data_IF_794565833942
#
_entry.id   IF_794565833942
#
_cell.length_a   1.000
_cell.length_b   1.000
_cell.length_c   1.000
_cell.angle_alpha   90.00
_cell.angle_beta   90.00
_cell.angle_gamma   90.00
#
_symmetry.space_group_name_H-M   'P 1'
#
loop_
_entity.id
_entity.type
_entity.pdbx_description
1 polymer ?
#
# COMPACT_ATOMS: atom_id res chain seq x y z
N UNK A 1 -11.21 -45.77 17.41
CA UNK A 1 -10.49 -44.33 17.42
C UNK A 1 -10.52 -44.26 15.81
N UNK A 2 -11.21 -42.95 15.53
CA UNK A 2 -11.49 -42.07 14.37
C UNK A 2 -10.29 -41.99 13.70
N UNK A 3 -10.79 -42.31 12.18
CA UNK A 3 -9.35 -41.97 11.25
C UNK A 3 -8.88 -40.58 11.43
N UNK A 4 -9.74 -39.63 11.74
CA UNK A 4 -9.53 -38.22 12.18
C UNK A 4 -8.88 -37.68 13.40
N UNK A 5 -8.76 -38.47 14.38
CA UNK A 5 -8.35 -38.09 15.80
C UNK A 5 -6.85 -38.57 15.42
N UNK A 6 -6.80 -40.15 14.68
CA UNK A 6 -4.72 -40.03 14.47
C UNK A 6 -4.14 -39.26 13.72
N UNK A 7 -4.98 -38.33 12.40
CA UNK A 7 -4.42 -37.32 11.93
C UNK A 7 -4.46 -36.26 12.60
N UNK A 8 -5.15 -35.58 13.53
CA UNK A 8 -5.06 -34.73 14.49
C UNK A 8 -3.89 -34.69 15.21
N UNK A 9 -3.91 -35.61 15.72
CA UNK A 9 -2.11 -36.42 16.60
C UNK A 9 -1.22 -36.27 15.62
N UNK A 10 -1.04 -36.72 14.38
CA UNK A 10 -0.05 -36.53 13.30
C UNK A 10 0.59 -35.05 13.43
N UNK A 11 -0.63 -34.32 13.47
CA UNK A 11 -0.54 -32.77 12.70
C UNK A 11 0.33 -32.35 13.83
N UNK A 12 -0.63 -32.57 15.39
CA UNK A 12 0.25 -31.77 16.58
C UNK A 12 1.93 -32.34 16.76
N UNK A 13 2.13 -33.33 16.37
CA UNK A 13 3.57 -33.84 16.64
C UNK A 13 4.68 -32.83 15.57
N UNK A 14 4.30 -33.02 14.29
CA UNK A 14 4.82 -32.26 13.46
C UNK A 14 4.84 -30.61 13.44
N UNK A 15 3.83 -30.32 14.05
CA UNK A 15 3.50 -28.90 14.23
C UNK A 15 4.83 -28.55 15.71
N UNK A 16 4.88 -29.90 16.49
CA UNK A 16 6.13 -29.46 17.77
C UNK A 16 7.17 -30.03 17.41
N UNK A 17 7.49 -30.62 16.11
CA UNK A 17 8.85 -30.79 15.52
C UNK A 17 9.33 -29.41 15.23
N UNK A 18 8.55 -28.52 14.26
CA UNK A 18 8.90 -27.07 14.01
C UNK A 18 8.78 -27.02 12.62
N UNK A 19 8.13 -28.52 11.67
CA UNK A 19 7.91 -28.61 10.06
C UNK A 19 6.29 -27.53 10.38
N UNK A 20 6.21 -26.20 10.62
CA UNK A 20 4.93 -25.63 10.46
C UNK A 20 4.22 -25.62 8.68
N UNK A 21 4.65 -25.88 8.04
CA UNK A 21 4.03 -26.24 6.85
C UNK A 21 3.54 -27.88 6.71
N UNK A 22 4.15 -28.68 6.57
CA UNK A 22 4.00 -29.86 7.19
C UNK A 22 2.61 -29.90 7.80
N UNK A 23 2.83 -29.55 9.12
CA UNK A 23 1.51 -29.67 9.74
C UNK A 23 0.22 -28.44 9.32
N UNK A 24 0.56 -27.70 8.87
CA UNK A 24 -0.56 -26.61 7.68
C UNK A 24 -1.39 -27.79 6.72
N UNK A 25 -0.67 -28.43 6.39
CA UNK A 25 -1.15 -28.91 5.27
C UNK A 25 -1.92 -30.45 6.09
N UNK A 26 -1.24 -30.72 6.97
CA UNK A 26 -2.43 -32.08 7.84
C UNK A 26 -3.28 -31.55 8.63
N UNK A 27 -3.68 -30.29 8.92
CA UNK A 27 -4.92 -29.63 9.81
C UNK A 27 -5.47 -29.15 8.59
N UNK A 28 -5.70 -29.13 7.40
CA UNK A 28 -5.94 -28.95 5.96
C UNK A 28 -6.81 -29.98 6.05
N UNK A 29 -6.51 -31.14 6.12
CA UNK A 29 -6.55 -32.47 5.86
C UNK A 29 -7.73 -32.88 6.72
N UNK A 30 -7.21 -32.79 8.20
CA UNK A 30 -7.88 -32.79 9.11
C UNK A 30 -9.64 -32.13 9.27
N UNK A 31 -9.43 -31.06 8.86
CA UNK A 31 -10.63 -30.36 8.54
C UNK A 31 -11.33 -30.39 7.37
N UNK A 32 -11.06 -30.95 6.26
CA UNK A 32 -11.75 -31.51 5.17
C UNK A 32 -12.38 -32.78 5.69
N UNK A 33 -12.12 -33.66 6.08
CA UNK A 33 -12.54 -34.63 6.93
C UNK A 33 -13.64 -34.79 7.97
N UNK A 34 -13.10 -33.39 8.70
CA UNK A 34 -13.94 -33.22 10.27
C UNK A 34 -14.23 -31.59 10.27
N UNK A 35 -14.88 -30.45 9.59
CA UNK A 35 -14.81 -29.38 9.18
C UNK A 35 -15.18 -28.66 10.86
N UNK A 36 -16.00 -29.65 11.66
CA UNK A 36 -16.32 -29.52 13.04
C UNK A 36 -15.20 -29.54 14.21
N UNK A 37 -14.24 -30.49 13.74
CA UNK A 37 -12.97 -30.19 14.50
C UNK A 37 -12.40 -28.55 15.19
N UNK A 38 -12.91 -28.27 16.45
CA UNK A 38 -12.29 -26.75 16.60
C UNK A 38 -10.79 -26.81 16.75
N UNK A 39 -10.22 -27.51 17.57
CA UNK A 39 -8.64 -27.67 17.62
C UNK A 39 -8.01 -27.57 16.30
N UNK A 40 -8.62 -28.36 15.66
CA UNK A 40 -7.70 -28.33 14.16
C UNK A 40 -7.99 -26.86 13.95
N UNK A 41 -9.01 -26.42 13.40
CA UNK A 41 -9.07 -24.97 13.36
C UNK A 41 -8.31 -23.69 14.41
N UNK A 42 -8.70 -24.30 15.52
CA UNK A 42 -7.61 -23.36 16.70
C UNK A 42 -5.45 -23.97 15.92
N UNK A 43 -5.17 -24.95 15.82
CA UNK A 43 -3.85 -25.08 15.24
C UNK A 43 -3.44 -24.22 14.36
N UNK A 44 -4.68 -24.41 12.85
CA UNK A 44 -4.38 -23.72 11.82
C UNK A 44 -4.33 -22.14 11.66
N UNK A 45 -5.24 -21.74 13.07
CA UNK A 45 -5.21 -20.55 13.07
C UNK A 45 -3.56 -19.87 13.88
N UNK A 46 -2.80 -20.34 13.94
CA UNK A 46 -1.21 -20.03 14.55
C UNK A 46 0.00 -20.42 13.16
N UNK A 47 -0.74 -21.20 12.47
CA UNK A 47 -0.27 -21.83 11.32
C UNK A 47 0.06 -21.06 10.02
N UNK A 48 -1.10 -20.13 9.81
CA UNK A 48 -1.18 -19.84 8.60
C UNK A 48 -0.38 -17.78 8.85
N UNK A 49 -0.04 -17.45 7.69
CA UNK A 49 1.40 -16.32 7.65
C UNK A 49 0.13 -15.01 7.88
N UNK A 50 -1.10 -15.26 6.72
CA UNK A 50 -1.76 -13.81 6.58
C UNK A 50 -2.41 -13.68 7.62
N UNK A 51 -2.93 -12.47 7.75
CA UNK A 51 -3.92 -12.22 9.26
C UNK A 51 -5.16 -12.27 9.08
N UNK A 52 -5.63 -11.89 7.51
CA UNK A 52 -7.08 -12.12 7.38
C UNK A 52 -7.35 -14.31 7.41
N UNK A 53 -6.30 -14.92 7.04
CA UNK A 53 -6.30 -16.27 7.38
C UNK A 53 -6.61 -17.02 8.54
N UNK A 54 -5.69 -16.15 9.69
CA UNK A 54 -5.85 -16.47 10.88
C UNK A 54 -6.86 -16.34 11.93
N UNK A 55 -7.46 -15.20 11.57
CA UNK A 55 -9.27 -14.46 11.75
C UNK A 55 -10.18 -15.65 10.95
N UNK A 56 -10.28 -15.67 9.92
CA UNK A 56 -11.27 -16.64 9.43
C UNK A 56 -10.90 -18.00 10.47
N UNK A 57 -10.05 -18.63 10.28
CA UNK A 57 -9.53 -19.68 11.42
C UNK A 57 -10.00 -19.25 12.79
N UNK A 58 -9.99 -18.48 13.66
CA UNK A 58 -10.54 -18.21 14.57
C UNK A 58 -11.90 -18.20 14.53
N UNK A 59 -12.60 -17.59 13.48
CA UNK A 59 -13.95 -17.17 13.65
C UNK A 59 -14.51 -18.89 13.55
N UNK A 60 -13.95 -19.69 12.96
CA UNK A 60 -14.84 -21.59 12.32
C UNK A 60 -14.16 -21.77 13.80
N UNK A 61 -13.61 -21.88 14.22
CA UNK A 61 -13.04 -22.60 16.20
C UNK A 61 -14.12 -22.10 16.84
N UNK A 62 -14.48 -20.23 16.59
CA UNK A 62 -15.39 -20.15 17.74
C UNK A 62 -17.05 -20.17 17.70
N UNK A 63 -17.41 -20.59 16.08
CA UNK A 63 -18.28 -20.83 15.52
C UNK A 63 -18.89 -22.14 16.35
N UNK A 64 -17.65 -23.24 16.19
CA UNK A 64 -17.70 -24.80 16.87
C UNK A 64 -18.02 -24.18 18.53
N UNK A 65 -16.82 -23.58 18.73
CA UNK A 65 -16.67 -23.48 20.61
C UNK A 65 -16.66 -21.73 20.73
N UNK A 66 -18.09 -21.29 20.74
CA UNK A 66 -18.40 -19.93 21.06
C UNK A 66 -18.02 -19.58 22.93
N UNK A 67 -17.68 -20.25 23.68
CA UNK A 67 -17.23 -20.31 24.81
C UNK A 67 -15.46 -20.57 25.00
N UNK A 68 -14.87 -20.36 23.74
CA UNK A 68 -13.21 -20.45 23.78
C UNK A 68 -12.66 -18.87 23.78
N UNK A 69 -12.67 -18.61 25.15
CA UNK A 69 -12.25 -17.32 25.87
C UNK A 69 -10.78 -16.72 24.91
N UNK A 70 -9.74 -17.90 24.96
CA UNK A 70 -8.63 -17.94 24.03
C UNK A 70 -8.76 -17.25 22.93
N UNK A 71 -9.76 -17.88 22.11
CA UNK A 71 -9.64 -17.81 20.39
C UNK A 71 -10.58 -16.57 20.34
N UNK A 72 -11.23 -16.22 21.24
CA UNK A 72 -11.87 -14.70 20.87
C UNK A 72 -11.11 -13.69 21.39
N UNK A 73 -9.90 -14.06 22.06
CA UNK A 73 -8.85 -12.96 22.37
C UNK A 73 -8.01 -12.56 21.23
N UNK A 74 -7.86 -13.78 20.90
CA UNK A 74 -6.96 -13.79 20.32
C UNK A 74 -7.24 -13.03 18.37
N UNK A 75 -8.39 -13.39 18.25
CA UNK A 75 -9.45 -12.35 17.25
C UNK A 75 -9.57 -11.47 17.35
N UNK A 76 -9.84 -10.79 18.53
CA UNK A 76 -10.28 -9.20 19.02
C UNK A 76 -9.09 -8.49 18.80
N UNK A 77 -7.72 -9.52 18.87
CA UNK A 77 -6.27 -8.76 19.26
C UNK A 77 -5.67 -8.20 17.38
N UNK A 78 -6.21 -9.25 16.53
CA UNK A 78 -6.21 -9.29 15.13
C UNK A 78 -6.94 -8.52 14.53
N UNK A 79 -7.85 -7.86 14.87
CA UNK A 79 -8.65 -6.94 14.57
C UNK A 79 -8.69 -5.64 15.06
N UNK A 80 -8.49 -5.08 16.06
CA UNK A 80 -7.90 -4.29 16.49
C UNK A 80 -6.58 -3.45 15.90
N UNK A 81 -5.42 -5.02 15.40
CA UNK A 81 -4.23 -4.57 14.43
C UNK A 81 -4.57 -4.49 13.39
N UNK A 82 -5.23 -4.77 12.36
CA UNK A 82 -5.79 -4.95 10.64
C UNK A 82 -6.59 -4.31 10.52
N UNK A 83 -7.81 -3.99 10.97
CA UNK A 83 -8.85 -2.56 11.40
C UNK A 83 -9.09 -1.57 11.61
N UNK A 84 -8.13 -0.20 11.08
CA UNK A 84 -8.65 0.61 11.18
C UNK A 84 -9.44 1.71 10.11
N UNK A 85 -10.02 1.06 9.58
CA UNK A 85 -10.71 2.31 8.34
C UNK A 85 -12.05 1.91 8.13
N UNK A 86 -12.50 0.52 8.44
CA UNK A 86 -13.73 0.34 7.67
C UNK A 86 -14.77 0.51 8.90
N UNK A 87 -14.51 1.56 10.05
CA UNK A 87 -15.86 1.82 11.11
C UNK A 87 -16.20 2.99 10.95
N UNK A 88 -15.70 4.15 9.99
CA UNK A 88 -16.00 5.23 10.26
C UNK A 88 -17.53 5.74 8.91
N UNK A 89 -18.42 5.26 8.41
CA UNK A 89 -19.24 4.77 7.58
C UNK A 89 -20.86 4.62 8.32
N UNK A 90 -21.32 4.89 9.61
CA UNK A 90 -22.73 4.96 9.83
C UNK A 90 -22.50 5.52 10.89
N UNK A 91 -23.46 7.13 10.96
CA UNK A 91 -23.90 7.84 12.33
C UNK A 91 -25.16 6.62 12.81
N UNK A 92 -25.68 6.50 14.18
CA UNK A 92 -26.40 5.77 14.74
C UNK A 92 -27.81 6.11 14.92
N UNK A 93 -28.67 5.22 15.51
CA UNK A 93 -30.16 5.86 15.97
C UNK A 93 -30.44 4.71 16.74
N UNK A 94 -30.77 3.96 17.59
CA UNK A 94 -31.30 3.78 18.26
C UNK A 94 -32.34 2.24 18.14
N UNK A 95 -31.14 1.00 18.93
CA UNK A 95 -31.86 0.36 19.35
C UNK A 95 -32.69 -0.20 20.93
N UNK A 96 -33.82 -0.87 20.59
CA UNK A 96 -34.89 -1.03 21.79
C UNK A 96 -35.91 -1.31 21.07
N UNK A 97 -36.08 -2.87 20.67
CA UNK A 97 -37.22 -3.75 21.29
C UNK A 97 -37.11 -4.92 21.24
N UNK A 98 -37.44 -6.16 22.69
CA UNK A 98 -36.83 -7.84 22.40
C UNK A 98 -36.54 -8.21 21.82
N UNK A 99 -36.32 -9.23 21.46
CA UNK A 99 -36.27 -10.28 20.29
C UNK A 99 -37.13 -11.26 20.16
N UNK A 100 -38.15 -11.46 18.94
CA UNK A 100 -39.36 -12.29 18.27
C UNK A 100 -38.01 -13.75 17.85
N UNK A 101 -37.56 -14.48 17.94
CA UNK A 101 -37.88 -16.13 17.73
C UNK A 101 -37.51 -16.52 16.05
N UNK A 102 -36.33 -16.82 15.94
CA UNK A 102 -36.48 -17.57 14.54
C UNK A 102 -36.29 -16.67 13.51
N UNK A 103 -35.31 -15.64 13.04
CA UNK A 103 -34.98 -16.04 11.62
C UNK A 103 -33.46 -15.77 11.63
N UNK A 104 -33.30 -17.49 11.06
CA UNK A 104 -31.76 -17.72 10.71
C UNK A 104 -30.59 -16.46 10.27
N UNK A 105 -30.09 -16.32 10.46
CA UNK A 105 -29.11 -15.85 9.93
C UNK A 105 -28.63 -16.20 8.56
N UNK A 106 -28.56 -15.72 7.10
CA UNK A 106 -28.34 -16.30 6.28
C UNK A 106 -26.97 -16.86 6.55
N UNK A 107 -26.50 -17.98 6.59
CA UNK A 107 -25.04 -18.69 6.74
C UNK A 107 -24.80 -17.71 5.60
N UNK A 108 -23.40 -17.94 5.45
CA UNK A 108 -22.82 -17.33 4.58
C UNK A 108 -22.94 -18.62 3.04
N UNK A 109 -23.69 -18.50 2.32
CA UNK A 109 -23.98 -19.11 1.48
C UNK A 109 -22.83 -19.34 0.48
N UNK A 110 -22.03 -19.93 0.58
CA UNK A 110 -21.27 -20.69 -0.18
C UNK A 110 -21.24 -20.03 -1.74
N UNK A 111 -20.92 -18.99 -2.19
CA UNK A 111 -21.67 -18.53 -3.61
C UNK A 111 -21.07 -19.90 -4.37
N UNK A 112 -22.42 -20.51 -5.18
CA UNK A 112 -22.47 -21.97 -6.02
C UNK A 112 -21.07 -21.03 -7.56
N UNK A 113 -20.98 -22.30 -7.35
CA UNK A 113 -19.17 -22.01 -8.68
C UNK A 113 -19.64 -21.26 -9.84
N UNK A 114 -21.26 -21.71 -10.20
CA UNK A 114 -21.59 -21.11 -11.39
C UNK A 114 -22.33 -19.58 -11.36
N UNK A 115 -22.60 -19.53 -9.79
CA UNK A 115 -22.94 -17.78 -9.57
C UNK A 115 -21.55 -17.00 -9.39
N UNK A 116 -20.62 -17.50 -8.83
CA UNK A 116 -19.30 -16.86 -9.28
C UNK A 116 -18.68 -16.87 -10.65
N UNK A 117 -18.90 -17.92 -11.12
CA UNK A 117 -18.44 -17.52 -12.66
C UNK A 117 -19.15 -16.30 -13.77
N UNK A 118 -20.80 -15.88 -13.38
CA UNK A 118 -21.15 -14.98 -13.82
C UNK A 118 -20.86 -13.83 -12.95
N UNK A 119 -19.99 -14.04 -11.86
CA UNK A 119 -19.81 -12.72 -11.13
C UNK A 119 -18.22 -12.39 -11.83
N UNK A 120 -17.38 -13.31 -12.18
CA UNK A 120 -16.32 -13.34 -12.62
C UNK A 120 -16.38 -12.12 -13.95
N UNK A 121 -17.32 -12.85 -14.70
CA UNK A 121 -17.17 -12.28 -16.22
C UNK A 121 -17.85 -11.29 -15.97
N UNK A 122 -19.13 -10.68 -15.32
CA UNK A 122 -19.78 -9.97 -15.48
C UNK A 122 -18.42 -8.35 -14.59
N UNK A 123 -17.52 -8.55 -13.42
CA UNK A 123 -16.33 -7.97 -12.77
C UNK A 123 -15.54 -7.74 -14.46
N UNK A 124 -15.04 -8.53 -14.99
CA UNK A 124 -14.40 -8.75 -15.91
C UNK A 124 -14.83 -7.28 -17.06
N UNK A 125 -15.90 -7.33 -17.17
CA UNK A 125 -16.35 -6.43 -18.50
C UNK A 125 -16.77 -5.23 -17.83
N UNK A 126 -16.90 -4.60 -16.60
CA UNK A 126 -17.01 -3.93 -16.04
C UNK A 126 -15.68 -3.32 -15.06
N UNK A 127 -14.41 -3.64 -15.82
CA UNK A 127 -13.15 -3.51 -15.50
C UNK A 127 -12.72 -3.23 -14.25
N UNK A 128 -13.50 -4.18 -13.22
CA UNK A 128 -13.09 -4.70 -12.05
C UNK A 128 -12.49 -5.82 -12.03
N UNK A 129 -11.00 -5.62 -12.38
CA UNK A 129 -9.79 -6.53 -12.38
C UNK A 129 -9.55 -7.84 -11.19
N UNK A 130 -9.78 -7.29 -9.73
CA UNK A 130 -9.73 -7.40 -8.97
C UNK A 130 -10.57 -8.42 -8.72
N UNK A 131 -11.86 -7.90 -8.58
CA UNK A 131 -12.94 -9.23 -8.22
C UNK A 131 -13.29 -9.82 -9.45
N UNK A 132 -13.25 -9.83 -10.78
CA UNK A 132 -13.13 -10.63 -11.53
C UNK A 132 -11.54 -11.76 -11.25
N UNK A 133 -10.96 -11.44 -11.12
CA UNK A 133 -9.42 -12.12 -10.85
C UNK A 133 -10.08 -13.44 -9.56
N UNK A 134 -10.38 -12.60 -8.32
CA UNK A 134 -11.04 -13.43 -6.92
C UNK A 134 -11.93 -14.67 -7.10
N UNK A 135 -13.23 -13.98 -8.26
CA UNK A 135 -13.83 -14.69 -8.55
C UNK A 135 -13.65 -16.02 -9.21
N UNK A 136 -13.00 -15.95 -10.85
CA UNK A 136 -12.44 -16.78 -11.39
C UNK A 136 -11.05 -17.60 -10.90
N UNK A 137 -10.41 -17.37 -10.01
CA UNK A 137 -10.01 -18.12 -9.01
C UNK A 137 -10.35 -19.02 -8.03
N UNK A 138 -11.62 -18.54 -6.90
CA UNK A 138 -12.23 -19.16 -6.51
C UNK A 138 -13.52 -20.29 -7.36
N UNK A 139 -14.07 -20.28 -8.86
CA UNK A 139 -13.82 -21.09 -9.43
C UNK A 139 -13.60 -22.32 -10.11
N UNK A 140 -11.72 -21.56 -10.24
CA UNK A 140 -11.11 -22.96 -10.65
C UNK A 140 -10.77 -23.75 -9.63
N UNK A 141 -10.46 -23.30 -8.33
CA UNK A 141 -10.43 -24.15 -7.24
C UNK A 141 -11.70 -25.05 -6.89
N UNK A 142 -12.98 -24.86 -7.29
CA UNK A 142 -14.24 -25.75 -6.70
C UNK A 142 -14.63 -26.44 -7.89
N UNK A 143 -14.86 -26.22 -9.21
CA UNK A 143 -15.02 -26.78 -10.41
C UNK A 143 -14.17 -26.93 -11.42
N UNK A 144 -14.78 -27.57 -12.18
CA UNK A 144 -13.35 -28.34 -13.54
C UNK A 144 -13.03 -26.91 -14.08
N UNK A 145 -11.61 -27.21 -14.72
CA UNK A 145 -10.90 -25.94 -15.41
C UNK A 145 -11.37 -25.54 -16.41
N UNK A 146 -12.14 -24.39 -16.15
CA UNK A 146 -12.65 -23.52 -17.91
C UNK A 146 -11.84 -22.83 -18.63
N UNK A 147 -11.67 -22.69 -19.61
CA UNK A 147 -11.25 -21.96 -21.02
C UNK A 147 -10.77 -20.63 -20.53
N UNK A 148 -12.17 -19.71 -20.04
CA UNK A 148 -12.46 -18.12 -19.43
C UNK A 148 -11.85 -18.19 -18.65
N UNK A 149 -12.06 -18.88 -17.09
CA UNK A 149 -11.90 -18.81 -16.09
C UNK A 149 -10.11 -18.37 -16.41
N UNK A 150 -9.27 -19.37 -16.84
CA UNK A 150 -7.68 -19.28 -17.12
C UNK A 150 -7.19 -17.81 -17.70
N UNK A 151 -8.59 -17.88 -18.59
CA UNK A 151 -8.11 -16.23 -19.42
C UNK A 151 -7.97 -14.80 -18.43
N UNK A 152 -9.39 -15.24 -17.57
CA UNK A 152 -9.37 -13.92 -16.92
C UNK A 152 -8.64 -14.13 -15.93
N UNK A 153 -7.94 -14.86 -15.30
CA UNK A 153 -7.09 -15.27 -14.69
C UNK A 153 -5.58 -14.48 -15.34
N UNK A 154 -5.53 -15.12 -16.72
CA UNK A 154 -4.08 -14.49 -17.33
C UNK A 154 -4.28 -12.58 -17.29
N UNK A 155 -5.43 -12.19 -17.60
CA UNK A 155 -5.63 -10.89 -18.36
C UNK A 155 -5.54 -10.38 -17.32
N UNK A 156 -5.97 -10.64 -15.94
CA UNK A 156 -5.95 -9.69 -14.75
C UNK A 156 -4.77 -9.93 -13.88
N UNK A 157 -3.66 -11.06 -14.02
CA UNK A 157 -2.39 -11.09 -13.26
C UNK A 157 -1.68 -9.96 -12.86
N UNK A 158 -1.45 -9.95 -11.58
CA UNK A 158 -0.43 -8.80 -11.25
C UNK A 158 1.10 -8.93 -11.59
N UNK A 159 1.20 -10.55 -11.47
CA UNK A 159 2.83 -11.06 -10.95
C UNK A 159 2.73 -11.59 -12.36
N UNK A 160 3.85 -11.84 -12.87
CA UNK A 160 4.17 -12.16 -14.62
C UNK A 160 4.05 -13.58 -14.16
N UNK A 161 4.57 -14.02 -13.04
CA UNK A 161 4.59 -15.48 -13.06
C UNK A 161 2.88 -16.35 -12.75
N UNK A 162 1.85 -15.86 -12.05
CA UNK A 162 0.67 -15.95 -12.22
C UNK A 162 0.40 -15.82 -13.71
N UNK A 163 0.74 -14.86 -14.72
CA UNK A 163 -0.11 -14.88 -15.91
C UNK A 163 0.73 -15.71 -16.83
N UNK A 164 1.49 -16.36 -16.44
CA UNK A 164 2.44 -17.93 -16.84
C UNK A 164 2.09 -18.67 -16.90
N UNK A 165 1.68 -19.75 -15.60
CA UNK A 165 0.53 -20.33 -14.81
C UNK A 165 -0.47 -20.45 -15.49
N UNK A 166 -1.28 -19.35 -15.50
CA UNK A 166 -2.33 -19.09 -15.97
C UNK A 166 -2.69 -19.81 -17.79
N UNK A 167 -1.16 -19.11 -18.51
CA UNK A 167 -1.46 -19.14 -19.99
C UNK A 167 -1.12 -20.69 -19.98
N UNK A 168 -0.20 -20.99 -19.50
CA UNK A 168 0.03 -22.81 -19.47
C UNK A 168 -1.25 -23.76 -19.28
N UNK A 169 -1.92 -23.20 -17.94
CA UNK A 169 -3.00 -23.98 -18.08
C UNK A 169 -4.23 -24.02 -19.15
N UNK A 170 -4.06 -22.68 -19.73
CA UNK A 170 -5.38 -22.21 -20.57
C UNK A 170 -4.92 -22.90 -22.31
N UNK A 171 -3.43 -23.20 -22.29
CA UNK A 171 -2.96 -23.40 -23.79
C UNK A 171 -3.13 -25.62 -23.33
N UNK A 172 -2.86 -25.82 -21.84
CA UNK A 172 -3.58 -27.07 -21.84
C UNK A 172 -4.55 -27.67 -22.84
N UNK A 173 -5.85 -26.90 -21.99
CA UNK A 173 -7.13 -27.00 -22.49
C UNK A 173 -7.73 -26.57 -23.93
N UNK A 174 -6.91 -25.16 -24.53
CA UNK A 174 -7.18 -24.98 -25.80
C UNK A 174 -5.57 -24.57 -26.80
N UNK A 175 -5.12 -25.72 -27.38
CA UNK A 175 -3.84 -25.61 -28.06
C UNK A 175 -3.74 -24.51 -29.03
N UNK A 176 -4.53 -24.81 -29.71
CA UNK A 176 -5.13 -23.85 -30.92
C UNK A 176 -4.82 -22.57 -30.22
N UNK A 177 -4.82 -21.42 -29.90
CA UNK A 177 -5.14 -20.15 -29.33
C UNK A 177 -3.72 -19.67 -29.26
N UNK A 178 -3.31 -19.28 -30.41
CA UNK A 178 -1.61 -18.66 -31.09
C UNK A 178 -1.84 -17.48 -30.39
N UNK A 179 -2.34 -16.05 -29.74
CA UNK A 179 -2.47 -15.27 -29.16
C UNK A 179 -1.72 -15.73 -27.40
N UNK A 180 -2.29 -16.89 -27.01
CA UNK A 180 -2.05 -16.68 -25.85
C UNK A 180 -0.59 -17.52 -25.65
N UNK A 181 -0.32 -18.18 -26.79
CA UNK A 181 1.09 -18.76 -27.25
C UNK A 181 2.00 -18.10 -27.25
N UNK A 182 2.11 -16.86 -28.33
CA UNK A 182 2.91 -15.63 -28.35
C UNK A 182 3.00 -14.67 -27.23
N UNK A 183 1.63 -14.94 -26.49
CA UNK A 183 1.47 -13.93 -25.14
C UNK A 183 2.66 -14.69 -24.56
N UNK A 184 2.60 -15.97 -24.19
CA UNK A 184 3.95 -16.81 -23.37
C UNK A 184 5.26 -16.40 -23.47
N UNK A 185 5.50 -16.73 -24.85
CA UNK A 185 6.82 -16.60 -25.21
C UNK A 185 7.43 -15.65 -24.91
N UNK A 186 6.67 -14.11 -25.26
CA UNK A 186 6.94 -13.14 -24.70
C UNK A 186 7.10 -12.75 -23.19
N UNK A 187 6.71 -13.30 -22.52
CA UNK A 187 6.47 -13.16 -21.06
C UNK A 187 7.96 -14.18 -20.39
N UNK A 188 8.08 -15.00 -21.09
CA UNK A 188 9.39 -15.65 -21.19
C UNK A 188 10.46 -14.94 -21.37
N UNK A 189 10.49 -14.24 -22.77
CA UNK A 189 11.26 -13.24 -23.11
C UNK A 189 11.72 -12.31 -21.84
N UNK A 190 10.78 -11.71 -21.13
CA UNK A 190 10.65 -10.87 -20.10
C UNK A 190 11.40 -11.24 -18.68
N UNK A 191 11.27 -12.90 -18.62
CA UNK A 191 11.57 -13.51 -17.57
C UNK A 191 12.94 -13.73 -17.30
N UNK A 192 13.23 -14.25 -19.02
CA UNK A 192 15.10 -14.45 -18.91
C UNK A 192 15.93 -13.22 -19.14
N UNK A 193 15.22 -11.70 -19.57
CA UNK A 193 15.93 -10.37 -19.50
C UNK A 193 16.18 -9.73 -17.86
N UNK A 194 16.73 -9.28 -17.25
CA UNK A 194 16.69 -9.45 -15.94
C UNK A 194 16.35 -7.37 -15.93
N UNK A 195 16.66 -7.06 -16.79
CA UNK A 195 16.42 -5.40 -17.08
C UNK A 195 14.99 -5.50 -17.53
N UNK A 196 14.66 -6.31 -18.41
CA UNK A 196 12.82 -6.07 -18.71
C UNK A 196 11.89 -6.40 -17.37
N UNK A 197 12.05 -7.56 -17.05
CA UNK A 197 11.61 -8.29 -16.14
C UNK A 197 11.53 -6.91 -14.88
N UNK A 198 12.69 -6.45 -14.30
CA UNK A 198 12.34 -4.85 -13.63
C UNK A 198 11.61 -3.91 -14.01
N UNK A 199 11.68 -3.24 -15.47
CA UNK A 199 10.93 -2.57 -15.88
C UNK A 199 9.22 -3.04 -15.84
N UNK A 200 8.79 -4.54 -16.28
CA UNK A 200 7.57 -4.84 -16.13
C UNK A 200 7.09 -4.85 -14.77
N UNK A 201 7.84 -5.22 -13.52
CA UNK A 201 7.15 -5.33 -12.06
C UNK A 201 7.32 -3.84 -11.90
N UNK A 202 7.90 -2.88 -12.89
CA UNK A 202 7.53 -1.56 -12.09
C UNK A 202 6.35 -0.69 -12.48
N UNK A 203 6.15 -1.25 -14.33
CA UNK A 203 5.00 -0.79 -14.25
C UNK A 203 3.58 -1.43 -13.92
N UNK A 204 3.40 -2.73 -13.37
CA UNK A 204 2.59 -3.04 -12.52
C UNK A 204 2.62 -3.13 -10.98
N UNK A 205 3.64 -1.65 -10.91
CA UNK A 205 3.46 -0.92 -9.66
C UNK A 205 4.53 -1.49 -8.67
N UNK A 206 5.31 -3.14 -8.82
CA UNK A 206 5.33 -3.95 -8.09
C UNK A 206 7.04 -3.12 -8.08
N UNK A 207 7.17 -2.16 -7.16
CA UNK A 207 8.36 -0.82 -7.40
C UNK A 207 9.34 -1.85 -6.39
N UNK A 208 9.18 -3.20 -5.11
CA UNK A 208 10.24 -3.22 -4.36
C UNK A 208 10.81 -4.73 -5.04
N UNK A 209 9.71 -5.59 -5.97
CA UNK A 209 10.69 -6.64 -6.82
C UNK A 209 11.23 -6.01 -7.98
N UNK A 210 11.21 -5.05 -8.37
CA UNK A 210 11.88 -4.38 -9.71
C UNK A 210 13.06 -3.56 -8.75
N UNK A 211 13.37 -3.03 -7.79
CA UNK A 211 14.48 -2.65 -6.81
C UNK A 211 15.51 -4.17 -6.57
N UNK A 212 14.73 -5.56 -6.31
CA UNK A 212 15.56 -6.38 -5.63
C UNK A 212 16.17 -7.01 -7.38
N UNK A 213 15.78 -6.89 -8.03
CA UNK A 213 16.54 -7.29 -8.90
C UNK A 213 17.02 -6.67 -9.85
N UNK A 214 17.18 -5.06 -10.23
CA UNK A 214 18.12 -4.11 -10.42
C UNK A 214 19.12 -4.51 -9.53
N UNK A 215 18.95 -4.35 -8.13
CA UNK A 215 19.99 -4.47 -7.06
C UNK A 215 21.02 -5.84 -6.98
N UNK A 216 20.35 -6.97 -7.83
CA UNK A 216 20.50 -8.47 -7.89
C UNK A 216 21.55 -7.93 -9.09
N UNK A 217 21.17 -7.10 -10.31
CA UNK A 217 21.74 -7.30 -11.23
C UNK A 217 23.14 -6.39 -11.34
N UNK A 218 23.30 -5.44 -10.96
CA UNK A 218 24.24 -4.25 -10.11
C UNK A 218 25.12 -4.78 -9.29
N UNK A 219 25.00 -5.86 -8.43
CA UNK A 219 25.91 -6.51 -7.79
C UNK A 219 26.42 -7.75 -8.76
N UNK A 220 25.64 -8.30 -9.57
CA UNK A 220 26.21 -9.68 -9.93
C UNK A 220 26.64 -9.79 -11.68
N UNK A 221 26.02 -8.47 -12.32
CA UNK A 221 26.49 -8.55 -13.58
C UNK A 221 28.08 -8.24 -13.85
N UNK A 222 28.65 -9.07 -14.94
CA UNK A 222 30.06 -8.76 -14.78
C UNK A 222 30.61 -7.45 -16.40
N UNK A 223 29.30 -7.16 -17.15
CA UNK A 223 29.37 -6.14 -17.72
C UNK A 223 29.45 -4.78 -16.87
N UNK A 224 30.23 -3.89 -16.93
CA UNK A 224 30.54 -2.72 -16.76
C UNK A 224 29.13 -1.93 -16.96
N UNK A 225 28.79 -1.51 -17.88
CA UNK A 225 27.63 -1.14 -18.64
C UNK A 225 26.32 -1.73 -18.39
N UNK A 226 26.05 -2.80 -18.01
CA UNK A 226 25.28 -3.01 -17.52
C UNK A 226 24.99 -3.04 -15.85
N UNK A 227 25.68 -2.81 -14.81
CA UNK A 227 25.77 -2.66 -13.83
C UNK A 227 25.35 -0.84 -13.14
N UNK A 228 25.92 -0.12 -14.86
CA UNK A 228 25.95 1.34 -14.30
C UNK A 228 24.06 1.63 -14.88
N UNK A 229 23.57 0.58 -16.23
CA UNK A 229 22.60 1.11 -15.74
C UNK A 229 21.41 0.45 -15.48
N UNK A 230 21.69 -0.42 -14.23
CA UNK A 230 21.06 -1.24 -13.69
C UNK A 230 20.56 -0.45 -11.97
N UNK A 231 22.11 0.55 -11.91
CA UNK A 231 22.32 1.59 -10.77
C UNK A 231 21.69 2.69 -10.99
N UNK A 232 21.59 3.36 -12.44
CA UNK A 232 20.75 4.10 -12.97
C UNK A 232 19.26 4.20 -13.08
N UNK A 233 19.06 2.81 -13.42
CA UNK A 233 17.61 3.06 -13.33
C UNK A 233 16.82 2.69 -11.52
N UNK A 234 17.85 1.95 -10.88
CA UNK A 234 17.19 2.10 -8.95
C UNK A 234 17.59 3.71 -8.68
N UNK A 235 18.32 4.54 -9.33
CA UNK A 235 18.18 6.01 -8.89
C UNK A 235 16.88 6.54 -9.07
N UNK A 236 15.92 6.55 -10.07
CA UNK A 236 15.18 6.80 -10.95
C UNK A 236 14.01 6.24 -9.84
N UNK A 237 13.90 4.95 -9.43
CA UNK A 237 12.88 4.33 -8.71
C UNK A 237 12.60 5.20 -7.01
N UNK A 238 14.06 5.41 -6.80
CA UNK A 238 14.38 5.94 -5.15
C UNK A 238 13.77 7.51 -5.70
N UNK A 239 14.14 8.35 -6.73
CA UNK A 239 13.52 9.91 -7.12
C UNK A 239 11.99 9.83 -6.81
N UNK A 240 11.39 8.50 -7.38
CA UNK A 240 9.77 8.46 -7.44
C UNK A 240 9.23 8.67 -6.20
N UNK A 241 10.04 7.91 -4.87
CA UNK A 241 9.40 7.28 -3.72
C UNK A 241 9.90 8.51 -2.63
N UNK A 242 10.93 9.43 -3.06
CA UNK A 242 11.18 10.65 -2.27
C UNK A 242 9.99 11.61 -2.84
N UNK A 243 9.64 11.85 -4.04
CA UNK A 243 8.58 12.52 -4.47
C UNK A 243 7.56 12.36 -3.86
N UNK A 244 6.58 10.95 -3.37
CA UNK A 244 5.81 10.84 -3.18
C UNK A 244 6.00 10.93 -1.30
N UNK A 245 6.78 10.54 -0.72
CA UNK A 245 6.83 11.00 0.58
C UNK A 245 6.94 11.98 1.14
N UNK A 246 7.26 13.28 0.17
CA UNK A 246 6.73 14.77 0.76
C UNK A 246 5.12 14.99 0.95
N UNK A 247 4.39 14.35 0.42
CA UNK A 247 3.01 14.62 0.42
C UNK A 247 2.43 14.56 1.83
N UNK A 248 3.27 13.80 2.52
CA UNK A 248 2.74 13.62 4.01
C UNK A 248 2.67 14.94 4.92
N UNK A 249 2.25 16.07 4.43
CA UNK A 249 2.22 17.46 4.74
C UNK A 249 1.57 18.12 4.07
N UNK A 250 -0.19 18.56 4.15
CA UNK A 250 -0.72 18.84 3.40
C UNK A 250 -0.20 20.15 3.31
N UNK A 251 0.15 20.59 1.74
CA UNK A 251 0.55 21.69 1.26
C UNK A 251 0.48 23.08 1.92
N UNK A 252 -0.75 23.04 2.60
CA UNK A 252 -1.56 24.51 3.13
C UNK A 252 -0.73 24.43 4.89
N UNK A 253 -0.25 23.36 5.17
CA UNK A 253 0.66 23.36 6.52
C UNK A 253 2.16 23.56 6.31
N UNK A 254 2.16 22.92 5.35
CA UNK A 254 4.03 23.61 4.82
C UNK A 254 3.84 24.84 4.63
N UNK A 255 3.10 25.56 4.04
CA UNK A 255 3.06 26.26 3.37
C UNK A 255 2.63 27.34 4.87
N UNK A 256 1.71 27.15 5.97
CA UNK A 256 1.25 27.98 6.87
C UNK A 256 2.62 27.51 8.07
N UNK A 257 3.56 26.54 8.02
CA UNK A 257 4.64 26.59 8.70
C UNK A 257 5.97 27.75 8.19
N UNK A 258 5.71 27.62 6.87
CA UNK A 258 6.96 28.46 6.69
C UNK A 258 6.76 29.71 6.46
N UNK A 259 5.60 30.13 6.28
CA UNK A 259 4.93 31.80 6.67
C UNK A 259 4.90 32.26 7.92
N UNK A 260 4.19 31.48 9.08
CA UNK A 260 4.27 32.21 9.97
C UNK A 260 4.65 31.47 11.29
N UNK A 261 5.69 30.47 10.95
CA UNK A 261 6.78 30.07 11.82
C UNK A 261 7.87 31.33 12.18
N UNK A 262 8.83 31.99 11.18
CA UNK A 262 9.56 33.08 11.35
C UNK A 262 8.64 34.13 11.89
N UNK A 263 7.48 34.50 11.62
CA UNK A 263 6.79 35.26 12.55
C UNK A 263 6.43 35.48 13.79
N UNK A 264 5.90 33.96 13.78
CA UNK A 264 5.86 33.36 16.11
C UNK A 264 6.65 33.58 16.30
N UNK A 265 8.19 32.97 16.17
CA UNK A 265 9.20 32.95 16.37
C UNK A 265 9.60 34.58 16.82
N UNK A 266 9.51 35.46 16.01
CA UNK A 266 10.07 37.53 15.86
C UNK A 266 9.04 37.60 17.17
N UNK A 267 7.79 37.91 16.93
CA UNK A 267 6.64 37.84 17.87
C UNK A 267 6.99 37.68 19.32
N UNK A 268 7.37 36.64 19.62
CA UNK A 268 7.99 35.81 21.10
C UNK A 268 9.37 36.45 21.50
N UNK A 269 10.05 36.87 20.52
CA UNK A 269 11.44 37.40 21.06
C UNK A 269 11.06 38.88 21.48
N UNK A 270 10.05 39.25 20.83
CA UNK A 270 9.18 41.01 21.02
C UNK A 270 8.60 40.27 22.35
N UNK A 271 7.85 39.80 22.87
CA UNK A 271 6.89 39.00 23.95
C UNK A 271 8.10 39.29 25.25
N UNK A 272 9.21 38.73 24.96
CA UNK A 272 10.36 38.15 26.07
C UNK A 272 11.07 39.64 26.19
N UNK A 273 11.28 40.52 25.42
CA UNK A 273 12.09 41.45 25.52
C UNK A 273 10.95 43.02 26.13
N UNK A 274 9.64 42.46 26.46
CA UNK A 274 9.41 43.48 27.16
C UNK A 274 9.71 45.13 26.60
N UNK A 275 9.66 45.49 25.51
CA UNK A 275 9.88 47.19 24.86
C UNK A 275 9.37 48.05 25.35
N UNK A 276 9.77 49.01 25.45
CA UNK A 276 9.80 50.54 25.90
C UNK A 276 9.32 51.09 24.30
N UNK A 277 8.03 52.14 24.61
CA UNK A 277 7.19 52.32 23.61
C UNK A 277 7.87 52.82 22.09
N UNK A 278 9.41 53.38 22.60
CA UNK A 278 10.09 53.70 20.91
C UNK A 278 10.57 52.22 20.44
N UNK A 279 11.13 51.81 21.01
CA UNK A 279 11.56 50.06 20.44
C UNK A 279 10.42 49.41 20.26
N UNK A 280 9.21 49.55 20.33
CA UNK A 280 7.97 49.05 19.71
C UNK A 280 8.15 49.01 18.56
N UNK A 281 8.34 50.16 17.97
CA UNK A 281 7.49 50.62 16.91
C UNK A 281 8.54 50.10 16.00
N UNK A 282 9.74 50.32 16.31
CA UNK A 282 10.58 49.80 15.73
C UNK A 282 10.79 48.32 15.24
N UNK A 283 10.81 47.60 15.94
CA UNK A 283 10.62 46.01 15.95
C UNK A 283 9.35 45.78 15.20
N UNK A 284 8.45 46.41 15.63
CA UNK A 284 6.60 46.01 14.29
C UNK A 284 7.20 46.57 13.70
N UNK A 285 7.97 47.46 12.67
CA UNK A 285 8.61 47.99 10.89
C UNK A 285 9.11 46.77 10.53
N UNK A 286 10.11 46.69 11.56
CA UNK A 286 10.95 45.08 10.80
C UNK A 286 10.01 43.53 11.06
N UNK A 287 8.98 43.65 11.33
CA UNK A 287 8.17 42.27 11.57
C UNK A 287 7.53 41.85 10.10
N UNK A 288 7.04 43.72 9.30
CA UNK A 288 7.04 43.58 7.95
C UNK A 288 7.65 42.88 7.23
N UNK A 289 8.55 43.29 7.31
CA UNK A 289 10.13 42.89 6.63
C UNK A 289 10.30 41.47 6.59
N UNK A 290 10.31 40.92 7.65
CA UNK A 290 10.57 39.53 8.14
C UNK A 290 8.72 38.68 7.49
N UNK A 291 7.86 39.43 7.14
CA UNK A 291 6.69 38.58 6.96
C UNK A 291 6.76 39.17 4.97
N UNK A 292 7.42 39.85 4.41
CA UNK A 292 7.63 40.13 2.85
C UNK A 292 8.73 39.57 2.86
N UNK A 293 9.83 39.18 3.41
CA UNK A 293 10.96 38.30 3.47
C UNK A 293 10.52 37.12 3.16
N UNK A 294 9.93 36.30 3.99
CA UNK A 294 9.18 34.82 4.10
C UNK A 294 8.53 34.86 2.71
N UNK A 295 7.42 35.91 2.43
CA UNK A 295 6.42 35.66 1.06
C UNK A 295 7.35 35.58 -0.08
N UNK A 296 8.52 36.40 0.10
CA UNK A 296 9.74 35.80 -1.21
C UNK A 296 10.22 35.00 -1.38
N UNK A 297 10.51 34.47 -0.39
CA UNK A 297 11.04 32.55 -0.38
C UNK A 297 10.38 31.37 -0.53
N UNK A 298 9.00 31.61 -0.35
CA UNK A 298 8.42 30.93 -0.66
C UNK A 298 8.17 30.48 -2.02
N UNK A 299 8.11 32.37 -2.38
CA UNK A 299 7.24 32.68 -4.24
C UNK A 299 8.13 32.12 -4.77
N UNK A 300 9.79 32.06 -4.52
CA UNK A 300 10.80 31.38 -5.21
C UNK A 300 11.47 30.11 -5.24
N UNK A 301 10.54 29.21 -4.13
CA UNK A 301 10.79 28.24 -4.27
C UNK A 301 9.65 27.22 -5.41
N UNK A 302 8.30 27.73 -5.40
CA UNK A 302 7.28 26.91 -6.23
C UNK A 302 6.98 28.01 -7.15
N UNK A 303 8.45 28.96 -7.60
CA UNK A 303 7.89 29.99 -8.55
C UNK A 303 7.18 28.87 -10.47
N UNK A 304 7.59 27.79 -10.48
CA UNK A 304 7.34 27.46 -11.15
C UNK A 304 5.87 27.34 -11.84
N UNK A 305 5.05 27.22 -10.51
CA UNK A 305 3.41 26.86 -10.54
C UNK A 305 2.42 27.89 -10.03
N UNK A 306 3.08 29.11 -9.93
CA UNK A 306 1.95 30.22 -9.18
C UNK A 306 1.95 31.65 -10.57
N UNK A 307 0.65 31.26 -11.39
CA UNK A 307 0.33 32.30 -12.27
C UNK A 307 0.91 34.01 -11.81
N UNK A 308 0.79 34.35 -10.57
CA UNK A 308 0.90 35.45 -9.97
C UNK A 308 2.96 35.84 -10.57
N UNK A 309 3.58 35.02 -10.46
CA UNK A 309 5.04 35.17 -10.61
C UNK A 309 5.47 35.09 -11.98
N UNK A 310 4.40 34.69 -12.95
CA UNK A 310 4.29 34.68 -14.38
C UNK A 310 4.00 35.96 -15.08
N UNK A 311 3.13 36.78 -14.17
CA UNK A 311 2.74 38.13 -14.80
C UNK A 311 3.77 39.53 -14.14
N UNK A 312 4.38 38.80 -13.02
CA UNK A 312 5.67 39.83 -12.71
C UNK A 312 6.69 39.84 -13.08
N UNK A 313 7.63 38.52 -13.24
CA UNK A 313 8.66 38.28 -13.72
C UNK A 313 9.01 38.46 -15.47
N UNK A 314 7.89 37.74 -16.09
CA UNK A 314 7.55 37.25 -17.44
C UNK A 314 8.03 35.65 -17.69
N UNK A 315 8.01 35.40 -19.18
CA UNK A 315 7.97 33.60 -19.04
C UNK A 315 10.03 33.80 -19.03
N UNK A 316 10.65 34.68 -19.04
CA UNK A 316 12.51 35.01 -19.78
C UNK A 316 12.94 35.41 -17.96
N UNK A 317 12.19 35.58 -17.10
CA UNK A 317 12.95 36.26 -16.42
C UNK A 317 12.93 35.37 -15.33
N UNK A 318 12.25 34.56 -14.89
CA UNK A 318 11.97 33.17 -14.26
C UNK A 318 13.00 32.01 -14.38
N UNK A 319 13.76 31.89 -15.92
CA UNK A 319 14.66 30.99 -16.57
C UNK A 319 15.97 31.34 -15.72
N UNK A 320 16.09 32.39 -15.57
CA UNK A 320 17.84 32.67 -14.90
C UNK A 320 17.84 32.13 -13.84
N UNK A 321 18.49 31.30 -13.66
CA UNK A 321 19.23 30.79 -12.05
C UNK A 321 19.63 31.74 -11.52
N UNK A 322 20.43 32.73 -11.73
CA UNK A 322 21.10 33.62 -10.88
C UNK A 322 20.10 35.10 -10.51
N UNK A 323 19.11 35.00 -11.10
CA UNK A 323 17.97 36.01 -10.79
C UNK A 323 17.34 35.63 -9.62
N UNK A 324 16.85 34.10 -9.64
CA UNK A 324 16.55 33.39 -8.69
C UNK A 324 17.06 32.74 -7.67
N UNK A 325 18.20 32.83 -7.03
CA UNK A 325 19.08 32.76 -6.58
C UNK A 325 19.28 33.51 -5.90
N UNK A 326 19.71 35.23 -6.47
CA UNK A 326 19.14 36.67 -5.73
C UNK A 326 18.20 36.71 -4.91
N UNK A 327 17.24 36.90 -5.55
CA UNK A 327 15.73 37.24 -5.03
C UNK A 327 15.64 36.25 -3.77
N UNK A 328 16.02 34.99 -3.64
CA UNK A 328 15.86 34.04 -2.33
C UNK A 328 16.98 34.12 -1.49
N UNK A 329 18.21 34.92 -1.58
CA UNK A 329 19.11 35.08 -0.90
C UNK A 329 18.75 36.89 -0.27
N UNK A 330 18.12 37.26 -0.64
CA UNK A 330 17.71 39.06 -0.56
C UNK A 330 16.24 38.62 0.54
N UNK A 331 15.46 37.56 0.42
CA UNK A 331 14.57 37.38 1.25
C UNK A 331 14.91 36.72 2.22
N UNK A 332 15.74 35.81 2.60
CA UNK A 332 16.84 35.29 3.72
C UNK A 332 17.29 36.40 4.13
N UNK A 333 17.88 37.38 3.84
CA UNK A 333 18.78 38.58 4.33
C UNK A 333 17.47 39.75 4.89
N UNK A 334 16.09 39.97 4.63
CA UNK A 334 14.75 40.47 4.94
C UNK A 334 14.86 39.62 6.12
N UNK A 335 14.80 37.82 6.52
CA UNK A 335 14.22 37.77 7.77
C UNK A 335 15.44 37.63 8.94
N UNK A 336 16.63 37.13 8.51
CA UNK A 336 17.71 37.09 9.73
C UNK A 336 18.28 38.62 10.32
N UNK A 337 18.05 39.49 9.18
CA UNK A 337 18.57 40.77 9.80
C UNK A 337 17.75 41.65 11.14
N UNK A 338 16.11 41.55 10.84
CA UNK A 338 15.56 41.87 12.26
C UNK A 338 15.99 40.66 13.38
N UNK A 339 16.09 39.69 13.43
CA UNK A 339 16.12 38.72 14.25
C UNK A 339 17.41 39.24 14.85
N UNK A 340 18.29 38.99 13.89
CA UNK A 340 20.14 40.08 14.83
C UNK A 340 19.83 41.63 15.33
N UNK A 341 19.54 42.30 14.92
CA UNK A 341 18.96 43.27 15.20
C UNK A 341 18.09 43.58 16.49
N UNK A 342 17.37 42.70 16.72
CA UNK A 342 16.04 42.34 17.63
C UNK A 342 17.54 41.38 19.26
N UNK A 343 18.42 40.93 18.41
CA UNK A 343 19.30 40.31 19.42
C UNK A 343 19.86 41.29 20.28
N UNK A 344 20.82 42.02 19.44
CA UNK A 344 21.89 43.20 19.94
C UNK A 344 21.51 44.18 20.42
N UNK A 345 19.99 44.42 20.42
CA UNK A 345 19.23 46.06 20.73
C UNK A 345 18.96 45.60 22.22
#
# INVERSE_FOLDING_TARGET
MTTVDNLFKQGVRVARAGDLEEAKAIFLDVIALDDTHELAWLWLSGLVDEPEDQIVALENALVINPQNSKARRRLEQLQAQYQPAAAMAAPGGGYQQPMPEAAAMPRPVRPRPSESMHKAMGAFKAGDYVEARHHAQYVIKFEQPDVNMWLICARTADQIEDEIDALKQLLKLDPGRDKSRTRLEELYAIQDEPLLLAQYCAEKGQVEKARMILGRMAKQSPSASQRQEALARLRMLHAGESAHSYQLSSPNVTLFRMLFGPLLAYILTILVKAPTGGQLVILMMFGVLVLLGSGVTILMKDALNHSFVYTLFGKQGLTSEWLRQGLFTAGVFCVVIPFMIAFIS
#
